data_IF_502440266686
#
_entry.id   IF_502440266686
#
_cell.length_a   1.000
_cell.length_b   1.000
_cell.length_c   1.000
_cell.angle_alpha   90.00
_cell.angle_beta   90.00
_cell.angle_gamma   90.00
#
_symmetry.space_group_name_H-M   'P 1'
#
loop_
_entity.id
_entity.type
_entity.pdbx_description
1 polymer ?
#
# COMPACT_ATOMS: atom_id res chain seq x y z
N UNK A 1 -24.66 8.91 26.00
CA UNK A 1 -24.59 8.71 24.33
C UNK A 1 -23.45 8.42 23.92
N UNK A 2 -23.18 7.35 23.32
CA UNK A 2 -21.92 7.28 22.33
C UNK A 2 -22.24 8.02 21.14
N UNK A 3 -21.46 8.53 20.67
CA UNK A 3 -21.57 9.43 19.27
C UNK A 3 -20.47 8.19 18.82
N UNK A 4 -21.45 7.63 17.96
CA UNK A 4 -20.53 6.33 16.70
C UNK A 4 -20.08 7.14 16.05
N UNK A 5 -18.72 7.45 16.05
CA UNK A 5 -17.44 7.77 15.82
C UNK A 5 -17.93 7.06 13.84
N UNK A 6 -18.55 7.63 12.90
CA UNK A 6 -18.69 7.56 11.28
C UNK A 6 -17.03 6.69 11.10
N UNK A 7 -16.91 6.05 10.52
CA UNK A 7 -15.57 5.41 10.12
C UNK A 7 -14.83 6.08 8.85
N UNK A 8 -13.99 6.76 9.36
CA UNK A 8 -13.04 7.58 7.93
C UNK A 8 -13.23 7.31 6.93
N UNK A 9 -13.10 5.96 6.34
CA UNK A 9 -13.68 5.09 5.10
C UNK A 9 -13.20 4.17 5.33
N UNK A 10 -13.48 3.28 3.81
CA UNK A 10 -12.48 1.54 3.82
C UNK A 10 -11.23 1.90 2.43
N UNK A 11 -10.67 0.49 3.14
CA UNK A 11 -10.14 0.43 2.18
C UNK A 11 -10.02 -1.54 1.77
N UNK A 12 -10.41 -1.29 0.61
CA UNK A 12 -10.40 -3.10 0.50
C UNK A 12 -9.55 -3.69 -1.38
N UNK A 13 -9.04 -4.60 -0.34
CA UNK A 13 -8.04 -4.95 -2.06
C UNK A 13 -8.38 -5.61 -3.13
N UNK A 14 -8.77 -4.97 -4.35
CA UNK A 14 -9.46 -5.90 -5.26
C UNK A 14 -8.40 -6.94 -6.12
N UNK A 15 -7.18 -6.96 -5.57
CA UNK A 15 -5.94 -8.07 -6.30
C UNK A 15 -5.10 -7.45 -6.97
N UNK A 16 -3.73 -8.03 -6.87
CA UNK A 16 -2.50 -7.65 -8.16
C UNK A 16 -2.86 -7.40 -9.43
N UNK A 17 -1.96 -6.61 -10.11
CA UNK A 17 -1.95 -6.34 -12.13
C UNK A 17 -1.01 -7.24 -12.27
N UNK A 18 -1.40 -8.23 -13.17
CA UNK A 18 -0.62 -9.31 -13.53
C UNK A 18 0.24 -8.45 -14.48
N UNK A 19 0.85 -7.69 -15.11
CA UNK A 19 0.97 -7.03 -16.64
C UNK A 19 1.74 -5.73 -15.98
N UNK A 20 2.18 -5.71 -14.89
CA UNK A 20 3.06 -4.43 -14.45
C UNK A 20 4.13 -4.58 -14.08
N UNK A 21 4.65 -6.19 -14.06
CA UNK A 21 5.84 -6.79 -13.87
C UNK A 21 7.15 -6.40 -14.72
N UNK A 22 6.50 -6.41 -16.10
CA UNK A 22 7.48 -5.75 -17.22
C UNK A 22 8.13 -4.34 -17.23
N UNK A 23 7.04 -3.74 -16.26
CA UNK A 23 7.52 -1.90 -16.17
C UNK A 23 8.80 -2.30 -14.91
N UNK A 24 8.77 -3.12 -14.16
CA UNK A 24 9.74 -3.06 -12.97
C UNK A 24 8.72 -2.95 -11.65
N UNK A 25 7.95 -3.30 -11.60
CA UNK A 25 6.81 -2.91 -10.53
C UNK A 25 5.77 -3.96 -10.12
N UNK A 26 5.71 -4.40 -8.65
CA UNK A 26 4.66 -5.24 -8.14
C UNK A 26 3.70 -4.12 -7.80
N UNK A 27 2.12 -4.48 -8.54
CA UNK A 27 0.91 -3.39 -8.53
C UNK A 27 -0.23 -4.21 -7.50
N UNK A 28 -0.62 -3.62 -6.58
CA UNK A 28 -1.69 -3.87 -5.86
C UNK A 28 -2.64 -3.01 -6.11
N UNK A 29 -3.79 -3.06 -6.41
CA UNK A 29 -5.07 -2.49 -6.40
C UNK A 29 -6.30 -2.34 -5.28
N UNK A 30 -6.87 -0.85 -5.25
CA UNK A 30 -7.77 -1.08 -3.94
C UNK A 30 -9.08 0.12 -4.43
N UNK A 31 -10.39 -0.62 -3.59
CA UNK A 31 -11.55 0.33 -3.69
C UNK A 31 -11.23 0.93 -2.08
N UNK A 32 -11.06 2.31 -2.57
CA UNK A 32 -11.58 3.33 -1.66
C UNK A 32 -12.07 4.10 -1.10
N UNK A 33 -13.08 3.98 -0.26
CA UNK A 33 -14.32 4.74 0.22
C UNK A 33 -14.16 5.25 1.54
N UNK A 34 -14.58 6.93 1.60
CA UNK A 34 -14.12 7.96 2.34
C UNK A 34 -15.63 8.60 2.46
N UNK A 35 -16.58 8.73 3.39
CA UNK A 35 -17.68 9.63 3.49
C UNK A 35 -17.66 10.98 2.95
N UNK A 36 -18.43 11.22 2.11
CA UNK A 36 -18.60 12.71 1.62
C UNK A 36 -17.61 12.96 0.30
N UNK A 37 -16.86 11.65 -0.15
CA UNK A 37 -15.73 11.67 -1.39
C UNK A 37 -16.63 10.87 -2.11
N UNK A 38 -16.11 10.61 -3.54
CA UNK A 38 -16.41 9.98 -4.69
C UNK A 38 -15.79 8.64 -4.33
N UNK A 39 -15.83 7.34 -3.92
CA UNK A 39 -15.16 5.65 -4.09
C UNK A 39 -14.37 5.92 -5.71
N UNK A 40 -13.23 5.95 -5.26
CA UNK A 40 -11.94 5.78 -5.94
C UNK A 40 -11.38 4.66 -6.22
N UNK A 41 -10.68 4.15 -7.32
CA UNK A 41 -10.07 2.97 -7.48
C UNK A 41 -8.27 3.28 -7.33
N UNK A 42 -7.68 2.90 -6.76
CA UNK A 42 -6.38 3.26 -6.37
C UNK A 42 -5.15 2.26 -6.51
N UNK A 43 -4.48 2.13 -7.60
CA UNK A 43 -3.41 1.32 -8.23
C UNK A 43 -2.09 1.82 -7.29
N UNK A 44 -1.73 1.10 -6.22
CA UNK A 44 -0.57 1.41 -5.65
C UNK A 44 0.65 0.50 -6.62
N UNK A 45 1.94 1.00 -6.92
CA UNK A 45 2.85 0.67 -7.59
C UNK A 45 4.28 0.45 -6.46
N UNK A 46 4.67 -0.63 -6.12
CA UNK A 46 5.81 -0.84 -5.64
C UNK A 46 6.79 -1.05 -6.69
N UNK A 47 7.59 -0.33 -6.50
CA UNK A 47 9.05 -0.73 -7.71
C UNK A 47 10.13 -1.51 -7.22
N UNK A 48 10.42 -2.53 -8.20
CA UNK A 48 11.37 -3.32 -7.79
C UNK A 48 12.72 -3.11 -6.42
N UNK A 49 13.39 -2.01 -6.89
CA UNK A 49 14.46 -1.34 -5.94
C UNK A 49 14.02 -1.63 -4.21
N UNK A 50 12.43 -0.71 -4.39
CA UNK A 50 11.70 -0.60 -2.83
C UNK A 50 11.38 -2.18 -2.88
N UNK A 51 10.94 -2.58 -3.62
CA UNK A 51 10.43 -4.29 -3.28
C UNK A 51 11.55 -4.95 -2.80
N UNK A 52 13.11 -5.03 -3.41
CA UNK A 52 14.06 -5.67 -3.32
C UNK A 52 15.03 -5.43 -1.62
N UNK A 53 14.28 -4.20 -1.30
CA UNK A 53 15.37 -3.42 0.07
C UNK A 53 14.49 -3.67 0.85
N UNK A 54 12.72 -4.09 1.04
CA UNK A 54 12.02 -5.00 2.28
C UNK A 54 12.38 -6.29 1.47
N UNK A 55 12.51 -6.99 0.57
CA UNK A 55 12.86 -7.94 0.93
C UNK A 55 14.25 -8.50 1.77
N UNK A 56 15.09 -7.98 1.15
CA UNK A 56 16.48 -8.00 1.78
C UNK A 56 16.28 -7.57 3.27
N UNK A 57 15.87 -6.99 3.57
CA UNK A 57 15.32 -6.69 5.06
C UNK A 57 14.44 -7.77 6.00
N UNK A 58 13.91 -8.40 5.26
CA UNK A 58 12.81 -9.34 5.57
C UNK A 58 13.75 -10.62 6.08
N UNK A 59 14.75 -11.01 4.77
CA UNK A 59 15.96 -11.88 5.18
C UNK A 59 14.70 -13.27 4.48
N UNK A 60 13.99 -12.78 3.14
CA UNK A 60 13.58 -13.91 2.60
C UNK A 60 13.43 -14.03 1.18
N UNK A 61 13.56 -14.78 0.40
CA UNK A 61 13.60 -15.08 -0.61
C UNK A 61 13.01 -14.30 -2.09
N UNK A 62 13.13 -13.56 -2.71
CA UNK A 62 12.81 -12.90 -3.71
C UNK A 62 12.02 -13.33 -5.05
N UNK A 63 10.57 -13.40 -4.18
CA UNK A 63 9.46 -14.69 -5.47
C UNK A 63 8.74 -13.46 -6.02
N UNK A 64 7.73 -13.63 -7.02
CA UNK A 64 7.01 -12.89 -7.27
C UNK A 64 5.90 -12.54 -6.45
N UNK A 65 5.76 -13.85 -6.09
CA UNK A 65 4.55 -13.67 -4.69
C UNK A 65 4.26 -12.90 -3.69
N UNK A 66 6.05 -12.44 -3.05
CA UNK A 66 6.45 -12.26 -2.10
C UNK A 66 6.30 -10.53 -2.45
N UNK A 67 6.56 -10.36 -3.36
CA UNK A 67 6.48 -8.66 -4.16
C UNK A 67 4.95 -8.23 -4.34
N UNK A 68 4.17 -8.97 -4.98
CA UNK A 68 2.92 -8.43 -4.74
C UNK A 68 1.95 -8.90 -3.07
N UNK A 69 2.89 -9.72 -2.46
CA UNK A 69 2.46 -9.30 -1.06
C UNK A 69 3.02 -8.30 -0.60
N UNK A 70 3.80 -8.00 -0.75
CA UNK A 70 4.65 -6.79 -0.57
C UNK A 70 3.94 -5.32 -0.76
N UNK A 71 3.69 -5.03 -2.42
CA UNK A 71 2.86 -4.22 -3.05
C UNK A 71 1.36 -4.27 -2.23
N UNK A 72 0.63 -5.20 -1.91
CA UNK A 72 -0.31 -5.31 -0.99
C UNK A 72 -0.33 -4.68 0.54
N UNK A 73 0.76 -5.29 1.21
CA UNK A 73 0.89 -4.87 2.81
C UNK A 73 1.04 -2.89 2.88
N UNK A 74 2.49 -2.84 1.77
CA UNK A 74 2.39 -1.40 1.25
C UNK A 74 1.26 -0.67 1.18
N UNK A 75 0.50 -0.88 0.39
CA UNK A 75 -0.78 -0.40 0.00
C UNK A 75 -1.83 -0.16 0.65
N UNK A 76 -1.90 -1.20 1.71
CA UNK A 76 -3.16 -1.23 2.88
C UNK A 76 -2.78 0.21 3.86
N UNK A 77 -1.45 -0.42 3.73
CA UNK A 77 -0.82 0.75 5.62
C UNK A 77 -0.74 2.02 4.63
N UNK A 78 -0.60 2.33 4.01
CA UNK A 78 -0.47 4.12 3.20
C UNK A 78 -2.09 3.97 3.21
N UNK A 79 -2.60 3.36 2.23
CA UNK A 79 -4.10 4.07 2.14
C UNK A 79 -4.92 4.41 3.77
N UNK A 80 -4.52 3.47 4.97
CA UNK A 80 -5.46 3.42 6.13
C UNK A 80 -5.10 4.70 6.60
N UNK A 81 -3.85 5.33 6.34
CA UNK A 81 -3.13 6.40 6.70
C UNK A 81 -3.76 7.93 6.12
N UNK A 82 -4.09 7.89 4.85
CA UNK A 82 -4.70 8.57 4.21
C UNK A 82 -6.27 8.80 4.49
N UNK A 83 -6.81 8.16 4.47
CA UNK A 83 -8.14 7.90 4.89
C UNK A 83 -8.49 8.30 6.32
N UNK A 84 -7.75 7.78 6.98
CA UNK A 84 -7.92 8.66 8.33
C UNK A 84 -7.50 9.63 8.30
N UNK A 85 -6.63 10.07 7.94
CA UNK A 85 -6.14 11.86 8.20
C UNK A 85 -6.80 11.90 6.91
N UNK A 86 -7.86 11.95 6.09
CA UNK A 86 -9.11 12.84 5.24
C UNK A 86 -7.77 13.05 4.06
N UNK A 87 -6.56 12.89 4.39
CA UNK A 87 -5.99 13.42 2.95
C UNK A 87 -6.21 13.34 1.84
N UNK A 88 -6.01 14.61 0.72
CA UNK A 88 -6.14 14.32 -0.44
C UNK A 88 -5.18 12.68 -0.73
N UNK A 89 -6.19 11.62 -1.84
CA UNK A 89 -5.12 11.10 -2.71
C UNK A 89 -5.30 10.98 -4.29
N UNK A 90 -4.31 9.98 -4.66
CA UNK A 90 -4.13 9.87 -6.35
C UNK A 90 -4.72 8.67 -6.39
N UNK A 91 -5.28 8.40 -7.82
CA UNK A 91 -5.60 7.04 -8.21
C UNK A 91 -4.46 6.05 -8.16
N UNK A 92 -3.25 6.64 -8.59
CA UNK A 92 -1.64 6.19 -8.73
C UNK A 92 -0.76 6.39 -7.67
N UNK A 93 -0.39 5.35 -6.88
CA UNK A 93 0.60 5.88 -5.83
C UNK A 93 1.83 5.06 -6.38
N UNK A 94 2.68 6.02 -6.56
CA UNK A 94 4.52 5.03 -6.53
C UNK A 94 5.33 4.96 -5.30
N UNK A 95 5.83 3.53 -4.96
CA UNK A 95 5.64 3.53 -3.75
C UNK A 95 8.00 3.30 -4.10
N UNK A 96 8.78 4.09 -3.70
CA UNK A 96 9.91 4.13 -4.19
C UNK A 96 10.81 3.81 -3.08
N UNK A 97 12.13 3.58 -2.74
CA UNK A 97 13.01 3.84 -1.66
C UNK A 97 12.92 5.14 -1.24
N UNK A 98 12.83 6.77 -2.03
CA UNK A 98 12.97 7.67 -1.17
C UNK A 98 11.39 8.06 -0.48
N UNK A 99 10.26 7.55 -1.16
CA UNK A 99 8.73 7.53 -0.81
C UNK A 99 8.93 6.69 0.77
N UNK A 100 9.33 5.58 1.04
CA UNK A 100 9.48 4.77 2.06
C UNK A 100 10.28 5.27 2.96
N UNK A 101 11.99 6.48 2.45
CA UNK A 101 12.56 7.54 3.42
C UNK A 101 11.70 8.46 3.92
N UNK A 102 10.62 8.80 3.17
CA UNK A 102 9.99 10.07 3.65
C UNK A 102 8.87 9.35 4.28
N UNK A 103 8.46 8.09 4.84
CA UNK A 103 8.00 7.53 5.48
C UNK A 103 7.90 6.68 6.54
N UNK A 104 9.12 6.66 7.44
CA UNK A 104 9.94 5.78 8.32
C UNK A 104 8.55 5.23 8.65
N UNK A 105 7.56 5.70 9.66
CA UNK A 105 6.68 4.72 10.12
C UNK A 105 5.66 4.20 9.43
N UNK A 106 5.82 4.54 8.46
CA UNK A 106 4.93 3.52 6.98
C UNK A 106 5.74 2.13 6.94
N UNK A 107 7.30 2.47 6.77
CA UNK A 107 8.43 1.45 6.82
C UNK A 107 8.31 0.71 7.79
N UNK A 108 8.31 1.18 9.12
CA UNK A 108 7.71 0.12 10.40
C UNK A 108 6.98 -0.91 10.50
N UNK A 109 5.97 -0.14 10.26
CA UNK A 109 4.58 -1.02 10.03
C UNK A 109 3.96 -1.99 8.85
N UNK A 110 4.96 -1.51 7.49
CA UNK A 110 5.23 -2.71 6.69
C UNK A 110 6.09 -4.03 7.04
N UNK A 111 7.26 -3.68 7.74
CA UNK A 111 8.08 -4.74 8.12
C UNK A 111 7.57 -5.21 9.20
N UNK A 112 6.32 -4.64 10.20
CA UNK A 112 6.10 -5.34 11.36
C UNK A 112 4.89 -6.67 10.92
N UNK A 113 4.21 -6.07 9.87
CA UNK A 113 3.33 -6.82 9.20
C UNK A 113 3.28 -8.09 8.47
N UNK A 114 5.23 -7.89 7.54
CA UNK A 114 5.36 -8.49 6.58
C UNK A 114 6.06 -9.62 7.18
N UNK A 115 6.54 -9.30 8.58
CA UNK A 115 7.31 -10.93 9.21
C UNK A 115 6.58 -11.60 10.33
N UNK A 116 5.01 -10.99 10.22
CA UNK A 116 4.08 -11.87 11.09
C UNK A 116 3.39 -13.27 9.99
#
# INVERSE_FOLDING_TARGET
>A
MAVATEPAGSVSYEGPSPDTEFLGYAQANFLVTVPGWKAREVAVLLNAPAARRLIRELGREDTPELRDELARIVGEAWLRRVVEGRAPFESIVTVSNGFLDEHPDLLAEVRATAAS
#
